data_IF_021630390451
#
_entry.id   IF_021630390451
#
_cell.length_a   1.000
_cell.length_b   1.000
_cell.length_c   1.000
_cell.angle_alpha   90.00
_cell.angle_beta   90.00
_cell.angle_gamma   90.00
#
_symmetry.space_group_name_H-M   'P 1'
#
loop_
_entity.id
_entity.type
_entity.pdbx_description
1 polymer ?
#
# COMPACT_ATOMS: atom_id res chain seq x y z
N UNK A 1 -57.30 15.63 -47.04
CA UNK A 1 -55.66 15.59 -46.47
C UNK A 1 -55.68 16.29 -45.21
N UNK A 2 -54.87 14.86 -44.51
CA UNK A 2 -54.77 14.46 -43.37
C UNK A 2 -53.83 13.04 -42.84
N UNK A 3 -52.37 12.79 -43.01
CA UNK A 3 -51.88 11.82 -42.69
C UNK A 3 -50.61 11.34 -43.36
N UNK A 4 -49.88 12.06 -43.50
CA UNK A 4 -48.78 12.01 -43.58
C UNK A 4 -47.75 12.43 -42.28
N UNK A 5 -47.56 12.67 -41.26
CA UNK A 5 -46.63 13.45 -40.25
C UNK A 5 -46.65 12.66 -39.13
N UNK A 6 -47.19 11.57 -38.98
CA UNK A 6 -47.16 10.48 -37.12
C UNK A 6 -45.79 9.50 -37.95
N UNK A 7 -45.16 9.39 -39.05
CA UNK A 7 -44.10 8.07 -39.37
C UNK A 7 -42.54 8.31 -39.00
N UNK A 8 -42.64 10.25 -39.02
CA UNK A 8 -41.10 10.75 -39.12
C UNK A 8 -40.59 10.70 -37.07
N UNK A 9 -41.25 10.68 -36.67
CA UNK A 9 -41.50 10.64 -34.93
C UNK A 9 -40.59 9.26 -34.82
N UNK A 10 -41.23 8.54 -34.80
CA UNK A 10 -40.90 7.23 -34.74
C UNK A 10 -39.42 6.43 -35.00
N UNK A 11 -39.55 7.00 -36.15
CA UNK A 11 -37.80 6.57 -37.31
C UNK A 11 -36.47 7.04 -36.11
N UNK A 12 -36.91 8.34 -36.11
CA UNK A 12 -36.18 9.25 -34.87
C UNK A 12 -35.59 8.89 -33.74
N UNK A 13 -36.90 8.33 -33.30
CA UNK A 13 -36.73 7.59 -31.52
C UNK A 13 -36.02 6.09 -31.61
N UNK A 14 -36.23 5.25 -32.42
CA UNK A 14 -35.78 4.00 -32.70
C UNK A 14 -33.93 4.22 -33.49
N UNK A 15 -33.38 5.48 -33.71
CA UNK A 15 -32.84 5.80 -34.87
C UNK A 15 -31.67 6.21 -33.34
N UNK A 16 -32.29 6.68 -32.46
CA UNK A 16 -31.48 7.11 -31.41
C UNK A 16 -31.44 6.37 -30.07
N UNK A 17 -32.57 5.49 -29.96
CA UNK A 17 -32.34 4.08 -29.28
C UNK A 17 -30.92 2.81 -29.51
N UNK A 18 -31.14 2.94 -30.41
CA UNK A 18 -29.75 1.94 -31.84
C UNK A 18 -29.05 2.66 -31.35
N UNK A 19 -28.34 4.49 -31.41
CA UNK A 19 -27.37 4.96 -31.19
C UNK A 19 -27.11 4.56 -29.60
N UNK A 20 -28.24 4.40 -28.73
CA UNK A 20 -27.73 4.09 -27.20
C UNK A 20 -27.31 2.82 -27.17
N UNK A 21 -27.73 1.96 -27.69
CA UNK A 21 -27.67 0.43 -27.77
C UNK A 21 -26.40 0.08 -27.84
N UNK A 22 -25.74 0.94 -29.18
CA UNK A 22 -24.20 0.50 -30.11
C UNK A 22 -23.47 1.18 -28.76
N UNK A 23 -23.71 2.87 -28.25
CA UNK A 23 -23.14 2.90 -27.45
C UNK A 23 -22.64 2.31 -26.42
N UNK A 24 -23.38 1.63 -25.42
CA UNK A 24 -23.62 0.99 -24.20
C UNK A 24 -23.43 -0.50 -24.58
N UNK A 25 -22.94 -1.11 -26.04
CA UNK A 25 -22.70 -2.18 -26.42
C UNK A 25 -21.21 -2.41 -26.79
N UNK A 26 -20.76 -0.84 -26.73
CA UNK A 26 -19.02 -0.70 -27.35
C UNK A 26 -18.16 -1.99 -26.26
N UNK A 27 -17.52 -2.57 -26.26
CA UNK A 27 -16.58 -3.19 -25.61
C UNK A 27 -15.72 -2.09 -24.98
N UNK A 28 -15.91 -1.96 -23.83
CA UNK A 28 -14.66 -1.21 -23.59
C UNK A 28 -13.66 -2.13 -23.72
N UNK A 29 -12.48 -1.72 -24.60
CA UNK A 29 -11.41 -2.04 -25.04
C UNK A 29 -10.58 -2.19 -23.68
N UNK A 30 -10.98 -3.88 -23.11
CA UNK A 30 -10.48 -4.46 -22.17
C UNK A 30 -8.77 -3.94 -21.91
N UNK A 31 -8.10 -3.76 -21.28
CA UNK A 31 -6.25 -3.61 -21.56
C UNK A 31 -5.97 -5.24 -21.63
N UNK A 32 -4.58 -5.13 -22.47
CA UNK A 32 -4.66 -6.30 -22.61
C UNK A 32 -2.86 -6.15 -21.74
N UNK A 33 -2.08 -7.21 -22.18
CA UNK A 33 -0.82 -7.35 -21.81
C UNK A 33 0.25 -7.34 -22.98
N UNK A 34 1.15 -6.17 -22.89
CA UNK A 34 1.95 -6.40 -23.48
C UNK A 34 3.45 -6.74 -22.31
N UNK A 35 3.71 -7.66 -22.79
CA UNK A 35 5.00 -8.69 -22.43
C UNK A 35 6.13 -7.77 -23.38
N UNK A 36 7.37 -6.70 -22.87
CA UNK A 36 8.50 -6.70 -23.79
C UNK A 36 9.69 -6.92 -23.04
N UNK A 37 10.53 -7.29 -23.63
CA UNK A 37 12.06 -7.56 -23.17
C UNK A 37 13.26 -6.63 -23.90
N UNK A 38 14.02 -5.97 -23.10
CA UNK A 38 14.96 -5.18 -23.24
C UNK A 38 15.96 -6.02 -22.97
N UNK A 39 17.13 -6.07 -23.82
CA UNK A 39 18.08 -7.00 -23.91
C UNK A 39 19.18 -5.82 -24.18
N UNK A 40 20.09 -5.53 -22.61
CA UNK A 40 21.27 -4.89 -23.42
C UNK A 40 22.27 -5.19 -24.13
N UNK A 41 22.75 -4.50 -25.35
CA UNK A 41 23.64 -4.40 -25.83
C UNK A 41 25.33 -3.76 -25.25
N UNK A 42 26.04 -4.73 -25.51
CA UNK A 42 27.37 -4.45 -25.35
C UNK A 42 28.32 -4.13 -26.20
N UNK A 43 29.18 -3.44 -26.49
CA UNK A 43 30.55 -3.12 -27.44
C UNK A 43 31.54 -4.81 -26.69
N UNK A 44 32.46 -4.78 -27.56
CA UNK A 44 33.71 -5.70 -27.71
C UNK A 44 34.10 -5.90 -26.32
N UNK A 45 34.15 -4.34 -25.33
CA UNK A 45 35.13 -4.41 -24.01
C UNK A 45 33.95 -4.12 -22.89
N UNK A 46 32.36 -4.55 -23.08
CA UNK A 46 31.72 -5.02 -21.97
C UNK A 46 31.13 -3.37 -21.64
N UNK A 47 30.61 -2.16 -22.39
CA UNK A 47 30.15 -0.88 -22.23
C UNK A 47 28.70 -1.17 -22.69
N UNK A 48 27.65 -0.94 -22.02
CA UNK A 48 26.67 -0.46 -22.51
C UNK A 48 26.34 0.30 -23.84
N UNK A 49 26.11 0.17 -25.35
CA UNK A 49 25.68 0.90 -25.93
C UNK A 49 24.86 1.33 -26.66
N UNK A 50 23.52 0.43 -26.12
CA UNK A 50 22.32 0.65 -26.29
C UNK A 50 21.36 -0.48 -25.76
N UNK A 51 20.07 -0.85 -26.25
CA UNK A 51 19.37 -2.06 -25.92
C UNK A 51 18.22 -2.39 -27.00
N UNK A 52 17.76 -3.40 -27.02
CA UNK A 52 17.19 -3.71 -28.23
C UNK A 52 15.69 -4.08 -27.51
N UNK A 53 14.49 -3.76 -28.12
CA UNK A 53 13.24 -4.09 -27.62
C UNK A 53 12.62 -4.96 -28.18
N UNK A 54 12.24 -6.34 -27.53
CA UNK A 54 11.37 -7.62 -27.97
C UNK A 54 9.70 -7.57 -27.97
N UNK A 55 9.25 -8.00 -28.32
CA UNK A 55 7.49 -7.88 -27.79
C UNK A 55 7.65 -9.78 -27.90
N UNK A 56 7.31 -10.75 -26.70
CA UNK A 56 7.07 -11.44 -26.50
C UNK A 56 5.63 -11.71 -26.18
N UNK A 57 5.36 -12.77 -26.57
CA UNK A 57 3.62 -13.72 -26.50
C UNK A 57 3.48 -14.33 -24.78
N UNK A 58 4.62 -15.12 -24.82
CA UNK A 58 5.21 -15.68 -23.16
C UNK A 58 6.02 -16.03 -22.45
N UNK A 59 6.30 -16.49 -21.29
CA UNK A 59 7.78 -16.50 -21.01
C UNK A 59 8.59 -17.36 -21.73
N UNK A 60 8.30 -18.34 -22.37
CA UNK A 60 8.46 -19.53 -23.05
C UNK A 60 9.33 -18.99 -24.84
N UNK A 61 9.01 -17.62 -25.06
CA UNK A 61 10.04 -16.92 -25.74
C UNK A 61 11.24 -16.56 -25.27
N UNK A 62 11.41 -16.46 -24.32
CA UNK A 62 12.80 -15.95 -23.48
C UNK A 62 13.27 -17.41 -22.72
N UNK A 63 15.18 -17.52 -23.45
CA UNK A 63 15.52 -18.87 -23.29
C UNK A 63 15.69 -19.38 -22.30
N UNK A 64 15.68 -20.80 -22.53
CA UNK A 64 15.58 -21.47 -21.20
C UNK A 64 16.74 -21.32 -20.13
N UNK A 65 16.67 -21.35 -18.96
CA UNK A 65 17.36 -20.83 -17.87
C UNK A 65 17.43 -19.47 -17.46
N UNK A 66 16.93 -18.63 -18.31
CA UNK A 66 17.19 -16.93 -18.29
C UNK A 66 16.35 -16.82 -16.83
N UNK A 67 16.95 -15.54 -16.02
CA UNK A 67 16.56 -15.56 -14.92
C UNK A 67 14.94 -14.42 -15.28
N UNK A 68 15.29 -13.82 -15.92
CA UNK A 68 13.50 -13.60 -16.77
C UNK A 68 12.11 -14.49 -16.69
N UNK A 69 12.67 -15.79 -17.56
CA UNK A 69 11.88 -16.66 -17.53
C UNK A 69 11.58 -17.47 -16.34
N UNK A 70 12.14 -17.39 -15.27
CA UNK A 70 12.23 -18.29 -14.11
C UNK A 70 11.29 -17.12 -13.21
N UNK A 71 11.87 -15.93 -13.28
CA UNK A 71 10.90 -14.94 -12.55
C UNK A 71 9.80 -14.90 -13.33
N UNK A 72 9.08 -14.76 -13.97
CA UNK A 72 7.80 -14.95 -14.56
C UNK A 72 7.20 -16.22 -14.48
N UNK A 73 7.87 -16.87 -13.90
CA UNK A 73 7.35 -18.44 -13.61
C UNK A 73 7.17 -18.30 -12.28
N UNK A 74 7.69 -17.68 -11.09
CA UNK A 74 7.55 -17.54 -9.59
C UNK A 74 5.83 -17.45 -9.57
N UNK A 75 5.57 -18.70 -8.24
CA UNK A 75 4.56 -18.99 -7.76
C UNK A 75 4.27 -17.38 -7.04
N UNK A 76 3.28 -16.87 -7.10
CA UNK A 76 2.20 -15.98 -6.18
C UNK A 76 1.78 -17.01 -4.88
N UNK A 77 0.99 -16.17 -3.70
CA UNK A 77 0.89 -17.12 -2.59
C UNK A 77 -0.85 -17.78 -3.07
N UNK A 78 -1.27 -17.35 -4.14
CA UNK A 78 -3.02 -17.86 -4.91
C UNK A 78 -2.51 -18.89 -6.10
N UNK A 79 -1.32 -19.38 -6.12
CA UNK A 79 -0.53 -20.26 -7.16
C UNK A 79 -0.58 -20.08 -9.00
N UNK A 80 -1.18 -19.12 -8.54
CA UNK A 80 -0.40 -18.54 -10.13
C UNK A 80 0.77 -17.81 -10.66
N UNK A 81 1.72 -18.04 -11.79
CA UNK A 81 2.69 -17.40 -12.23
C UNK A 81 2.20 -15.96 -11.93
N UNK A 82 3.59 -14.99 -11.77
CA UNK A 82 3.80 -13.54 -11.75
C UNK A 82 3.05 -13.58 -13.45
N UNK A 83 3.46 -14.17 -14.55
CA UNK A 83 2.54 -13.64 -16.14
C UNK A 83 1.44 -14.22 -15.71
N UNK A 84 1.28 -15.59 -15.63
CA UNK A 84 -0.60 -15.19 -15.29
C UNK A 84 -1.35 -14.55 -14.60
N UNK A 85 -0.77 -13.88 -13.37
CA UNK A 85 -1.55 -13.10 -12.67
C UNK A 85 -1.47 -11.54 -13.64
N UNK A 86 -0.44 -11.11 -14.47
CA UNK A 86 -0.29 -9.66 -14.84
C UNK A 86 -1.06 -10.00 -16.36
N UNK A 87 -1.37 -11.28 -17.22
CA UNK A 87 -2.29 -12.01 -18.18
C UNK A 87 -3.53 -11.28 -17.65
N UNK A 88 -4.12 -12.29 -16.42
CA UNK A 88 -5.39 -12.17 -15.75
C UNK A 88 -6.07 -10.87 -15.65
N UNK A 89 -4.86 -9.94 -14.90
CA UNK A 89 -5.44 -8.67 -14.33
C UNK A 89 -4.90 -7.62 -15.87
N UNK A 90 -4.50 -7.80 -16.68
CA UNK A 90 -4.46 -6.46 -17.43
C UNK A 90 -5.94 -6.85 -18.50
N UNK A 91 -6.18 -7.67 -18.34
CA UNK A 91 -8.14 -7.92 -18.80
C UNK A 91 -9.18 -6.99 -18.65
N UNK A 92 -8.45 -6.74 -17.43
CA UNK A 92 -9.57 -5.64 -16.50
C UNK A 92 -9.18 -4.36 -16.08
N UNK A 93 -8.17 -3.70 -16.93
CA UNK A 93 -7.98 -2.57 -16.75
C UNK A 93 -8.17 -2.20 -17.50
N UNK A 94 -7.88 -0.36 -17.51
CA UNK A 94 -8.97 0.72 -18.87
C UNK A 94 -8.28 0.93 -19.65
N UNK A 95 -6.49 0.84 -19.55
CA UNK A 95 -5.88 0.94 -20.74
C UNK A 95 -4.65 -0.50 -20.35
N UNK A 96 -3.62 -0.84 -21.59
CA UNK A 96 -2.64 -2.16 -22.00
C UNK A 96 -1.78 -1.84 -20.62
N UNK A 97 -0.88 -3.04 -19.72
CA UNK A 97 -0.13 -3.26 -19.14
C UNK A 97 0.91 -3.53 -19.77
N UNK A 98 1.76 -2.69 -20.32
CA UNK A 98 2.91 -2.86 -20.36
C UNK A 98 4.16 -3.44 -19.59
N UNK A 99 4.14 -4.78 -19.24
CA UNK A 99 4.96 -5.24 -18.79
C UNK A 99 6.55 -5.52 -19.16
N UNK A 100 7.78 -4.49 -18.93
CA UNK A 100 8.64 -4.62 -19.72
C UNK A 100 9.80 -4.83 -18.43
N UNK A 101 10.72 -5.87 -19.01
CA UNK A 101 11.95 -6.55 -18.44
C UNK A 101 13.12 -5.95 -18.96
N UNK A 102 13.94 -5.91 -18.14
CA UNK A 102 14.93 -5.00 -19.06
C UNK A 102 16.64 -5.34 -18.00
N UNK A 103 17.08 -5.53 -18.75
CA UNK A 103 18.59 -6.30 -18.31
C UNK A 103 19.51 -5.23 -17.59
N UNK A 104 18.89 -3.81 -17.74
CA UNK A 104 19.63 -2.96 -16.88
C UNK A 104 19.40 -2.89 -15.58
N UNK A 105 20.33 -2.42 -14.48
CA UNK A 105 20.62 -2.45 -13.17
C UNK A 105 19.91 -1.52 -12.68
N UNK A 106 18.89 -1.14 -13.08
CA UNK A 106 17.94 -0.12 -12.17
C UNK A 106 16.75 -0.26 -11.20
N UNK A 107 16.21 0.51 -10.73
CA UNK A 107 15.26 0.36 -9.68
C UNK A 107 14.03 0.21 -10.35
N UNK A 108 12.77 -1.22 -9.31
CA UNK A 108 11.47 -1.00 -10.69
C UNK A 108 11.34 0.70 -10.47
N UNK A 109 9.88 0.58 -11.49
CA UNK A 109 9.07 1.82 -11.15
C UNK A 109 7.61 1.61 -11.88
N UNK A 110 6.77 1.80 -11.68
CA UNK A 110 5.30 2.01 -12.55
C UNK A 110 5.40 3.31 -12.83
N UNK A 111 4.71 3.66 -14.43
CA UNK A 111 4.50 4.65 -14.61
C UNK A 111 2.95 4.55 -15.70
N UNK A 112 2.41 5.77 -15.76
CA UNK A 112 1.22 5.65 -16.24
C UNK A 112 1.74 6.47 -18.00
N UNK A 113 1.81 6.04 -18.97
CA UNK A 113 1.87 6.25 -20.48
C UNK A 113 0.55 7.36 -21.34
N UNK A 114 0.77 7.39 -22.61
CA UNK A 114 0.10 7.16 -23.66
C UNK A 114 -0.65 6.26 -23.82
N UNK A 115 0.73 4.74 -23.91
CA UNK A 115 -0.11 3.85 -24.36
C UNK A 115 -0.25 2.90 -23.17
N UNK A 116 -0.80 2.92 -21.95
CA UNK A 116 -1.37 2.06 -21.24
C UNK A 116 -0.18 2.53 -19.13
N UNK A 117 -0.45 1.59 -19.35
CA UNK A 117 0.12 1.33 -17.65
C UNK A 117 1.85 0.61 -18.09
N UNK A 118 3.01 1.56 -17.83
CA UNK A 118 4.04 0.88 -17.97
C UNK A 118 4.44 0.19 -16.56
N UNK A 119 4.80 -1.15 -16.61
CA UNK A 119 5.49 -2.02 -15.31
C UNK A 119 6.81 -2.05 -15.53
N UNK A 120 8.00 -1.63 -15.20
CA UNK A 120 9.07 -1.13 -15.60
C UNK A 120 9.69 -2.43 -14.60
N UNK A 121 10.22 -3.61 -14.69
CA UNK A 121 11.51 -4.38 -14.08
C UNK A 121 12.87 -4.64 -14.70
N UNK A 122 13.36 -4.66 -13.66
CA UNK A 122 14.89 -4.27 -14.41
C UNK A 122 16.22 -5.74 -13.46
N UNK A 123 16.96 -5.56 -13.68
CA UNK A 123 17.53 -7.33 -13.72
C UNK A 123 17.99 -7.55 -12.12
N UNK A 124 18.55 -6.05 -11.32
CA UNK A 124 18.26 -6.49 -10.07
C UNK A 124 17.70 -7.63 -9.16
N UNK A 125 15.92 -6.91 -9.47
CA UNK A 125 15.33 -7.97 -9.04
C UNK A 125 15.30 -9.51 -9.17
N UNK A 126 16.71 -9.58 -9.90
CA UNK A 126 16.81 -11.08 -9.97
C UNK A 126 17.98 -11.82 -8.92
N UNK A 127 18.20 -10.37 -8.71
CA UNK A 127 19.85 -10.90 -7.93
C UNK A 127 19.04 -10.89 -5.94
N UNK A 128 17.92 -10.85 -6.07
CA UNK A 128 16.98 -11.00 -4.49
C UNK A 128 17.53 -12.75 -4.22
N UNK A 129 17.50 -13.17 -3.08
CA UNK A 129 17.74 -14.68 -2.93
C UNK A 129 16.38 -14.79 -2.81
N UNK A 130 15.80 -14.57 -2.16
CA UNK A 130 14.00 -14.60 -1.45
C UNK A 130 13.49 -14.61 -2.78
N UNK A 131 12.16 -15.77 -3.19
CA UNK A 131 11.26 -15.45 -3.97
C UNK A 131 10.31 -14.67 -3.75
N UNK A 132 10.07 -14.84 -2.10
CA UNK A 132 8.98 -13.80 -1.54
C UNK A 132 9.08 -12.36 -1.93
N UNK A 133 10.63 -12.17 -1.73
CA UNK A 133 11.02 -10.74 -2.07
C UNK A 133 10.70 -10.41 -3.23
N UNK A 134 11.43 -11.21 -4.51
CA UNK A 134 10.70 -11.06 -5.78
C UNK A 134 9.37 -10.67 -6.09
N UNK A 135 8.65 -11.47 -5.96
CA UNK A 135 7.04 -11.42 -6.10
C UNK A 135 6.43 -10.43 -5.33
N UNK A 136 7.05 -9.85 -4.00
CA UNK A 136 6.48 -8.44 -3.25
C UNK A 136 6.40 -7.27 -4.16
N UNK A 137 8.07 -7.32 -4.80
CA UNK A 137 8.28 -6.35 -5.71
C UNK A 137 7.20 -6.18 -6.74
N UNK A 138 6.98 -7.28 -7.43
CA UNK A 138 6.08 -7.40 -8.77
C UNK A 138 4.90 -6.61 -8.29
N UNK A 139 4.53 -7.12 -7.06
CA UNK A 139 2.86 -6.90 -6.72
C UNK A 139 2.64 -5.67 -5.99
N UNK A 140 3.68 -5.19 -6.15
CA UNK A 140 4.29 -3.74 -5.18
C UNK A 140 4.06 -2.42 -6.48
N UNK A 141 4.76 -2.58 -7.07
CA UNK A 141 4.57 -2.00 -8.78
C UNK A 141 3.23 -2.03 -9.41
N UNK A 142 2.90 -3.44 -9.30
CA UNK A 142 1.63 -3.76 -9.82
C UNK A 142 0.56 -2.88 -8.68
N UNK A 143 0.76 -2.53 -7.66
CA UNK A 143 -0.24 -1.73 -6.84
C UNK A 143 -0.24 -0.73 -7.00
N UNK A 144 1.03 0.46 -7.51
CA UNK A 144 1.25 1.52 -8.37
C UNK A 144 -0.05 1.38 -9.58
N UNK A 145 -0.44 0.50 -10.44
CA UNK A 145 -0.93 -0.38 -11.48
C UNK A 145 -2.70 0.12 -10.81
N UNK A 146 -2.53 -0.77 -10.30
CA UNK A 146 -3.93 -0.90 -9.54
C UNK A 146 -4.66 0.72 -9.04
N UNK A 147 -3.49 1.62 -8.27
CA UNK A 147 -4.27 2.93 -7.85
C UNK A 147 -4.15 3.69 -9.56
N UNK A 148 -3.66 4.05 -10.17
CA UNK A 148 -3.20 4.78 -11.51
C UNK A 148 -4.55 4.40 -12.47
N UNK A 149 -5.09 3.09 -12.37
CA UNK A 149 -6.05 2.12 -12.91
C UNK A 149 -7.59 2.88 -12.45
N UNK A 150 -7.62 3.36 -10.75
CA UNK A 150 -8.38 3.40 -9.66
C UNK A 150 -9.13 5.03 -10.17
N UNK A 151 -7.74 5.69 -9.95
CA UNK A 151 -7.98 7.32 -10.68
C UNK A 151 -8.10 7.76 -11.97
N UNK A 152 -8.72 8.80 -11.66
CA UNK A 152 -9.04 9.64 -13.32
C UNK A 152 -7.51 9.35 -14.25
N UNK A 153 -8.65 9.34 -15.97
CA UNK A 153 -7.19 8.74 -16.82
C UNK A 153 -5.89 9.81 -17.21
N UNK A 154 -5.97 11.34 -16.57
CA UNK A 154 -5.30 12.56 -16.55
C UNK A 154 -4.46 12.51 -15.59
N UNK A 155 -4.64 11.44 -14.56
CA UNK A 155 -3.83 11.80 -13.41
C UNK A 155 -2.34 10.76 -13.59
N UNK A 156 -1.57 11.57 -13.26
CA UNK A 156 0.00 11.01 -13.16
C UNK A 156 0.31 11.20 -11.94
N UNK A 157 1.37 10.17 -11.54
CA UNK A 157 1.79 10.69 -10.33
C UNK A 157 2.90 11.78 -9.87
N UNK A 158 2.55 12.67 -9.50
CA UNK A 158 3.27 14.03 -9.50
C UNK A 158 3.29 14.45 -8.14
N UNK A 159 4.39 15.50 -7.85
CA UNK A 159 5.39 15.85 -6.43
C UNK A 159 5.52 14.93 -5.24
N UNK A 160 5.96 13.82 -6.14
CA UNK A 160 6.77 12.75 -4.83
C UNK A 160 8.19 13.10 -4.83
N UNK A 161 8.09 13.36 -3.40
CA UNK A 161 9.62 13.50 -2.92
C UNK A 161 10.63 12.21 -2.03
N UNK A 162 11.12 11.95 -2.25
CA UNK A 162 11.56 10.72 -1.63
C UNK A 162 12.98 11.48 -0.82
N UNK A 163 13.64 12.79 -0.81
CA UNK A 163 14.31 13.29 0.15
C UNK A 163 15.96 13.30 -1.16
N UNK A 164 16.72 13.52 -0.53
CA UNK A 164 17.83 13.63 -0.89
C UNK A 164 18.87 12.61 -1.90
N UNK A 165 17.93 11.75 -1.71
CA UNK A 165 18.76 10.59 -2.77
C UNK A 165 17.79 9.90 -3.69
N UNK A 166 16.98 11.01 -3.60
CA UNK A 166 15.56 10.27 -4.52
C UNK A 166 15.10 9.24 -4.42
N UNK A 167 15.09 8.45 -3.02
CA UNK A 167 15.00 7.17 -2.98
C UNK A 167 14.16 7.00 -1.71
N UNK A 168 13.36 5.89 -1.16
CA UNK A 168 13.09 5.72 0.24
C UNK A 168 13.32 4.49 0.76
N UNK A 169 13.09 4.43 1.71
CA UNK A 169 13.16 3.31 2.76
C UNK A 169 12.36 3.21 3.99
N UNK A 170 11.57 2.27 3.99
CA UNK A 170 11.04 1.40 4.96
C UNK A 170 11.08 2.09 6.64
N UNK A 171 12.62 2.63 7.13
CA UNK A 171 11.88 3.39 8.07
C UNK A 171 12.30 4.48 8.25
N UNK A 172 12.10 5.49 7.02
CA UNK A 172 12.12 6.95 6.87
C UNK A 172 11.14 7.59 7.20
N UNK A 173 11.08 8.56 7.64
CA UNK A 173 10.31 9.32 7.49
C UNK A 173 10.38 10.57 6.50
N UNK A 174 9.32 10.20 5.42
CA UNK A 174 9.57 11.03 4.40
C UNK A 174 8.92 12.15 3.89
N UNK A 175 9.79 13.69 3.07
CA UNK A 175 9.93 14.51 3.22
C UNK A 175 8.53 15.22 3.16
N UNK A 176 7.50 14.71 2.21
CA UNK A 176 5.48 14.53 2.03
C UNK A 176 4.99 13.74 2.40
N UNK A 177 3.87 13.96 2.80
CA UNK A 177 2.25 12.64 3.01
C UNK A 177 2.18 11.97 1.66
N UNK A 178 1.81 12.94 0.49
CA UNK A 178 1.79 12.77 -0.30
C UNK A 178 2.88 10.92 -1.57
N UNK A 179 4.03 11.29 -0.67
CA UNK A 179 4.99 10.13 -1.38
C UNK A 179 4.72 9.06 -0.52
N UNK A 180 4.58 9.01 1.22
CA UNK A 180 4.30 7.93 2.22
C UNK A 180 2.95 7.16 1.55
N UNK A 181 1.67 8.15 1.12
CA UNK A 181 0.89 7.18 0.51
C UNK A 181 0.24 6.68 -0.49
N UNK A 182 1.04 7.21 -1.56
CA UNK A 182 1.64 6.41 -2.85
C UNK A 182 2.33 5.08 -2.52
N UNK A 183 3.70 5.02 -2.19
CA UNK A 183 4.28 3.85 -1.24
C UNK A 183 3.31 3.21 -0.73
N UNK A 184 2.87 3.80 0.63
CA UNK A 184 2.18 2.87 1.35
C UNK A 184 1.32 2.31 0.81
N UNK A 185 0.33 2.68 -0.08
CA UNK A 185 -0.91 2.10 -0.71
C UNK A 185 -0.14 0.96 -1.72
N UNK A 186 1.01 0.82 -2.61
CA UNK A 186 1.38 0.13 -3.08
C UNK A 186 2.12 -1.61 -2.06
N UNK A 187 2.51 -1.25 -1.19
CA UNK A 187 3.37 -2.09 -0.03
C UNK A 187 2.01 -2.47 0.76
N UNK A 188 0.64 -2.43 1.15
CA UNK A 188 -0.33 -2.89 1.24
C UNK A 188 -1.23 -3.69 0.23
N UNK A 189 -1.04 -3.01 -0.84
CA UNK A 189 -1.47 -3.70 -1.60
C UNK A 189 -0.61 -5.22 -2.10
N UNK A 190 0.75 -5.31 -2.21
CA UNK A 190 1.22 -6.03 -2.06
C UNK A 190 1.83 -7.25 -1.04
N UNK A 191 1.23 -6.89 0.27
CA UNK A 191 0.83 -7.72 1.49
C UNK A 191 -0.12 -8.24 1.44
N UNK A 192 -1.27 -7.72 1.18
CA UNK A 192 -2.21 -8.12 1.25
C UNK A 192 -2.37 -9.46 0.14
N UNK A 193 -1.78 -9.31 -0.85
CA UNK A 193 -1.57 -10.62 -1.67
C UNK A 193 -0.31 -11.34 -1.64
N UNK A 194 0.53 -11.34 -0.43
CA UNK A 194 1.92 -12.06 -0.79
C UNK A 194 1.61 -12.09 1.13
N UNK A 195 0.38 -12.90 1.74
CA UNK A 195 0.25 -13.64 3.27
C UNK A 195 0.56 -11.99 4.38
N UNK A 196 0.79 -10.69 3.98
CA UNK A 196 1.03 -9.78 4.88
C UNK A 196 2.57 -9.65 5.02
N UNK A 197 3.05 -10.02 4.23
CA UNK A 197 4.80 -9.77 4.21
C UNK A 197 4.76 -8.81 3.05
N UNK A 198 5.71 -7.60 3.68
CA UNK A 198 6.44 -6.19 3.11
C UNK A 198 7.79 -6.87 3.27
N UNK A 199 8.45 -6.80 2.29
CA UNK A 199 9.67 -7.88 2.21
C UNK A 199 10.19 -8.72 3.45
N UNK A 200 10.73 -8.72 4.55
CA UNK A 200 10.71 -9.42 5.89
C UNK A 200 9.78 -9.15 6.90
N UNK A 201 9.35 -7.14 6.76
CA UNK A 201 7.55 -7.52 7.81
C UNK A 201 6.85 -8.07 7.59
N UNK A 202 6.40 -8.62 8.79
CA UNK A 202 4.56 -8.81 8.97
C UNK A 202 3.95 -8.04 9.12
N UNK A 203 3.06 -7.52 8.07
CA UNK A 203 2.08 -6.44 8.91
C UNK A 203 0.80 -7.39 9.89
N UNK A 204 0.34 -8.87 9.20
CA UNK A 204 -0.25 -9.00 10.68
C UNK A 204 0.28 -9.08 11.80
N UNK A 205 1.71 -8.84 12.23
CA UNK A 205 2.26 -8.40 13.75
C UNK A 205 1.97 -7.18 14.55
N UNK A 206 0.97 -6.99 15.10
CA UNK A 206 1.09 -5.95 15.77
C UNK A 206 2.25 -4.61 16.05
N UNK A 207 3.60 -5.59 16.06
CA UNK A 207 4.85 -5.11 16.25
C UNK A 207 5.24 -4.65 14.78
N UNK A 208 4.80 -4.75 14.03
CA UNK A 208 5.57 -4.44 12.78
C UNK A 208 5.89 -3.11 12.71
N UNK A 209 5.54 -1.97 12.84
CA UNK A 209 6.14 -0.67 12.85
C UNK A 209 5.78 -0.18 14.52
N UNK A 210 6.57 -1.16 15.29
CA UNK A 210 7.10 -0.46 16.44
C UNK A 210 8.16 0.08 16.72
N UNK A 211 9.31 0.44 15.49
CA UNK A 211 10.10 1.41 15.56
C UNK A 211 9.87 3.29 15.28
N UNK A 212 8.65 3.09 14.83
CA UNK A 212 7.27 4.37 15.18
C UNK A 212 6.97 4.84 16.36
N UNK A 213 7.39 4.07 17.09
CA UNK A 213 6.54 3.93 18.98
C UNK A 213 7.12 5.27 19.23
N UNK A 214 8.11 6.21 18.80
CA UNK A 214 8.84 7.25 19.52
C UNK A 214 8.62 8.61 18.19
N UNK A 215 7.48 8.74 17.53
CA UNK A 215 7.47 9.75 15.79
C UNK A 215 5.75 9.80 16.85
N UNK A 216 5.91 11.61 16.53
CA UNK A 216 4.31 11.78 16.78
C UNK A 216 3.71 11.02 15.52
N UNK A 217 2.13 10.79 15.78
CA UNK A 217 1.09 10.54 14.75
C UNK A 217 0.96 11.34 13.52
N UNK A 218 1.90 12.74 13.45
CA UNK A 218 1.85 13.25 12.27
C UNK A 218 3.20 12.66 11.32
N UNK A 219 4.04 12.31 12.03
CA UNK A 219 5.17 11.77 11.33
C UNK A 219 5.44 10.56 10.58
N UNK A 220 4.52 9.96 11.63
CA UNK A 220 4.12 8.64 11.84
C UNK A 220 3.43 8.09 10.03
N UNK A 221 2.68 9.45 9.56
CA UNK A 221 1.46 9.39 8.53
C UNK A 221 2.70 9.66 7.25
N UNK A 222 3.49 10.13 7.57
CA UNK A 222 5.20 10.54 6.42
C UNK A 222 5.87 9.34 6.47
N UNK A 223 5.41 8.17 7.22
CA UNK A 223 6.20 6.50 7.12
C UNK A 223 5.12 5.82 6.56
N UNK A 224 5.39 5.33 4.87
CA UNK A 224 5.22 4.56 4.36
C UNK A 224 4.44 2.71 4.28
N UNK A 225 5.38 2.41 5.39
CA UNK A 225 5.46 1.20 6.42
C UNK A 225 3.70 1.73 7.37
N UNK A 226 4.03 2.95 7.91
CA UNK A 226 2.50 3.46 8.89
C UNK A 226 1.10 2.96 8.09
N UNK A 227 1.20 3.61 6.41
CA UNK A 227 0.30 3.95 5.73
C UNK A 227 -0.28 2.92 5.45
N UNK A 228 0.33 1.79 5.00
CA UNK A 228 0.86 0.10 4.85
C UNK A 228 0.13 -0.55 5.99
N UNK A 229 0.11 -0.50 6.99
CA UNK A 229 0.22 -0.94 8.44
C UNK A 229 -1.95 -0.67 8.30
N UNK A 230 -2.06 0.46 8.22
CA UNK A 230 -3.33 1.37 8.74
C UNK A 230 -4.23 0.15 7.62
N UNK A 231 -3.95 0.85 6.09
CA UNK A 231 -4.72 0.00 4.80
C UNK A 231 -4.82 -1.46 5.06
N UNK A 232 -3.46 -1.94 5.23
CA UNK A 232 -3.52 -3.65 5.76
C UNK A 232 -4.82 -3.75 6.70
N UNK A 233 -4.42 -3.63 7.57
CA UNK A 233 -5.74 -3.86 9.12
C UNK A 233 -7.03 -2.83 8.85
N UNK A 234 -7.14 -2.18 7.91
CA UNK A 234 -8.61 -1.60 7.70
C UNK A 234 -9.14 -2.75 7.07
N UNK A 235 -8.57 -3.87 5.75
CA UNK A 235 -8.92 -4.95 5.04
C UNK A 235 -10.09 -5.70 5.93
N UNK A 236 -9.29 -5.86 7.19
CA UNK A 236 -9.67 -7.01 8.35
C UNK A 236 -10.65 -6.30 9.22
N UNK A 237 -10.21 -5.36 9.61
CA UNK A 237 -11.39 -4.81 10.52
C UNK A 237 -12.30 -4.02 10.70
N UNK A 238 -12.79 -3.82 9.15
CA UNK A 238 -13.74 -3.26 8.68
C UNK A 238 -14.48 -4.69 7.73
N UNK A 239 -15.71 -4.21 8.02
CA UNK A 239 -16.81 -5.61 7.13
C UNK A 239 -16.72 -4.73 5.93
N UNK A 240 -16.30 -5.84 5.06
CA UNK A 240 -16.08 -5.80 3.51
C UNK A 240 -14.89 -4.89 3.61
N UNK A 241 -13.95 -4.57 4.35
CA UNK A 241 -13.22 -3.62 4.58
C UNK A 241 -12.45 -3.80 3.11
N UNK A 242 -12.08 -4.58 2.63
CA UNK A 242 -11.09 -5.04 0.96
C UNK A 242 -11.56 -4.05 0.35
N UNK A 243 -13.14 -4.54 -0.20
CA UNK A 243 -14.00 -4.08 -0.98
C UNK A 243 -14.17 -2.52 -1.08
N UNK A 244 -14.58 -2.26 0.13
CA UNK A 244 -14.72 -1.06 0.67
C UNK A 244 -13.47 0.47 0.24
N UNK A 245 -12.62 0.13 0.90
CA UNK A 245 -10.97 1.02 0.65
C UNK A 245 -10.50 0.63 -0.84
N UNK A 246 -11.14 -0.15 -1.64
CA UNK A 246 -10.72 -0.64 -2.92
C UNK A 246 -11.71 0.76 -3.86
N UNK A 247 -12.73 0.78 -3.94
CA UNK A 247 -13.96 1.57 -3.79
C UNK A 247 -13.64 2.95 -3.27
N UNK A 248 -13.48 3.66 -1.89
CA UNK A 248 -13.04 5.05 -2.03
C UNK A 248 -11.51 5.11 -2.87
N UNK A 249 -10.76 4.27 -3.34
CA UNK A 249 -9.58 4.59 -3.99
C UNK A 249 -10.24 5.08 -5.44
N UNK A 250 -11.20 4.05 -6.02
CA UNK A 250 -11.84 4.25 -7.35
C UNK A 250 -12.79 5.38 -7.69
N UNK A 251 -13.22 5.74 -6.56
CA UNK A 251 -14.68 6.43 -6.50
C UNK A 251 -14.35 8.06 -6.34
N UNK A 252 -13.26 7.90 -5.00
CA UNK A 252 -13.15 9.37 -4.60
C UNK A 252 -11.57 9.28 -4.43
N UNK A 253 -10.92 8.83 -5.12
CA UNK A 253 -9.65 9.67 -5.76
C UNK A 253 -9.30 10.34 -7.00
N UNK A 254 -8.38 11.11 -7.19
CA UNK A 254 -7.07 10.85 -6.18
C UNK A 254 -7.13 11.05 -5.09
N UNK A 255 -6.17 10.21 -4.08
CA UNK A 255 -5.65 10.73 -2.96
C UNK A 255 -4.17 11.35 -2.28
N UNK A 256 -4.11 12.70 -2.03
CA UNK A 256 -2.68 13.12 -1.67
C UNK A 256 -2.08 12.98 -0.64
N UNK A 257 -3.12 12.15 0.26
CA UNK A 257 -2.33 11.36 1.54
C UNK A 257 -3.18 10.33 2.11
N UNK A 258 -2.52 10.09 3.61
CA UNK A 258 -3.45 8.46 4.46
C UNK A 258 -4.27 9.54 4.75
N UNK A 259 -4.36 11.29 5.61
CA UNK A 259 -5.84 11.76 5.98
C UNK A 259 -6.48 12.14 5.17
N UNK A 260 -6.47 12.50 3.68
CA UNK A 260 -7.48 12.47 2.45
C UNK A 260 -8.49 11.43 1.96
N UNK A 261 -7.39 9.93 2.15
CA UNK A 261 -8.08 8.78 1.94
C UNK A 261 -8.96 8.84 3.32
N UNK A 262 -8.62 8.57 4.50
CA UNK A 262 -9.87 8.54 5.41
C UNK A 262 -10.77 9.34 5.93
N UNK A 263 -10.44 10.74 5.28
CA UNK A 263 -11.93 11.48 5.34
C UNK A 263 -12.32 11.30 4.60
N UNK A 264 -12.53 10.77 2.89
CA UNK A 264 -13.32 10.45 1.71
C UNK A 264 -13.83 9.02 2.32
N UNK A 265 -13.05 8.31 2.42
CA UNK A 265 -13.38 6.96 3.06
C UNK A 265 -14.52 7.15 3.77
N UNK A 266 -14.42 8.02 4.88
CA UNK A 266 -15.40 8.35 6.10
C UNK A 266 -16.81 8.74 5.97
N UNK A 267 -16.56 9.67 4.73
CA UNK A 267 -17.76 10.00 3.81
C UNK A 267 -18.49 9.56 3.31
N UNK A 268 -18.22 7.97 2.46
CA UNK A 268 -19.13 6.85 1.91
C UNK A 268 -18.94 6.11 2.45
N UNK A 269 -18.36 5.70 3.48
CA UNK A 269 -19.36 5.15 4.48
C UNK A 269 -19.03 5.38 6.56
N UNK A 270 -20.37 5.98 6.47
CA UNK A 270 -20.00 6.94 7.65
C UNK A 270 -20.56 6.06 9.07
N UNK A 271 -20.74 4.65 8.38
CA UNK A 271 -21.29 3.46 9.57
C UNK A 271 -19.79 2.80 10.41
N UNK A 272 -18.77 2.56 9.67
CA UNK A 272 -17.40 2.17 9.44
C UNK A 272 -16.09 2.95 9.97
N UNK A 273 -16.67 4.38 10.13
CA UNK A 273 -15.89 5.53 10.93
C UNK A 273 -15.03 4.90 12.39
N UNK A 274 -15.99 4.41 12.88
CA UNK A 274 -15.80 3.71 14.23
C UNK A 274 -14.29 2.71 14.32
N UNK A 275 -14.66 1.96 13.33
CA UNK A 275 -13.64 0.97 13.01
C UNK A 275 -12.42 1.32 11.98
N UNK A 276 -12.64 1.99 11.53
CA UNK A 276 -11.54 3.25 10.88
C UNK A 276 -10.57 4.05 12.62
N UNK A 277 -11.68 4.47 13.14
CA UNK A 277 -10.82 5.24 14.02
C UNK A 277 -9.94 3.94 14.79
N UNK A 278 -10.75 3.13 15.23
CA UNK A 278 -9.77 1.72 16.06
C UNK A 278 -8.66 1.68 15.53
N UNK A 279 -8.73 1.56 13.73
CA UNK A 279 -7.66 0.73 13.17
C UNK A 279 -5.92 2.02 13.83
N UNK A 280 -6.75 3.13 12.95
CA UNK A 280 -5.50 4.70 13.38
C UNK A 280 -4.81 4.43 15.13
N UNK A 281 -5.79 4.52 16.12
CA UNK A 281 -5.30 4.37 17.26
C UNK A 281 -4.50 3.00 17.82
N UNK A 282 -5.07 1.92 17.49
CA UNK A 282 -4.38 0.52 17.44
C UNK A 282 -2.94 1.10 16.74
N UNK A 283 -2.82 1.51 15.70
CA UNK A 283 -1.32 1.41 15.02
C UNK A 283 -1.09 3.13 15.91
N UNK A 284 -1.13 3.57 16.52
CA UNK A 284 -0.48 4.87 16.41
C UNK A 284 0.60 4.96 18.03
N UNK A 285 0.28 3.41 18.35
CA UNK A 285 1.35 3.52 19.93
C UNK A 285 1.06 4.08 21.19
N UNK A 286 -0.46 4.73 20.93
CA UNK A 286 -0.65 5.57 22.03
C UNK A 286 -0.08 7.34 21.53
N UNK A 287 0.25 7.33 20.46
CA UNK A 287 0.54 9.01 20.24
C UNK A 287 -0.27 9.69 19.46
N UNK A 288 -1.40 9.17 19.62
CA UNK A 288 -2.32 10.17 18.99
C UNK A 288 -2.85 11.23 19.61
N UNK A 289 -3.95 11.69 19.62
CA UNK A 289 -4.77 12.68 19.77
C UNK A 289 -6.04 12.92 19.82
N UNK A 290 -7.33 13.26 20.39
CA UNK A 290 -7.96 13.70 19.89
C UNK A 290 -8.42 14.22 18.71
N UNK A 291 -8.03 15.19 18.60
CA UNK A 291 -7.82 16.01 17.14
C UNK A 291 -7.57 15.40 16.04
N UNK A 292 -6.01 14.37 16.13
CA UNK A 292 -5.58 13.57 15.22
C UNK A 292 -6.76 12.43 14.53
N UNK A 293 -7.47 11.83 15.43
CA UNK A 293 -8.01 11.04 15.04
C UNK A 293 -9.86 11.69 14.47
N UNK A 294 -9.86 12.54 14.94
CA UNK A 294 -11.52 13.64 14.43
C UNK A 294 -10.70 14.24 13.06
N UNK A 295 -9.41 14.59 12.86
CA UNK A 295 -9.39 15.50 11.94
C UNK A 295 -9.09 14.06 10.26
N UNK A 296 -8.86 13.16 10.72
CA UNK A 296 -9.02 11.43 9.72
C UNK A 296 -10.22 11.06 9.54
N UNK A 297 -10.84 10.90 10.50
CA UNK A 297 -12.62 10.12 10.17
C UNK A 297 -13.24 11.14 10.49
N UNK A 298 -13.44 12.59 10.45
CA UNK A 298 -14.76 13.20 11.00
C UNK A 298 -14.54 14.80 10.05
N UNK A 299 -13.41 14.92 9.48
CA UNK A 299 -12.92 16.45 8.69
C UNK A 299 -12.42 17.55 9.73
N UNK A 300 -12.02 17.08 10.83
CA UNK A 300 -11.60 17.93 12.14
C UNK A 300 -13.19 18.17 12.67
N UNK A 301 -14.44 17.71 12.88
CA UNK A 301 -16.07 18.32 13.09
C UNK A 301 -15.63 17.56 14.59
N UNK A 302 -16.22 18.47 15.32
CA UNK A 302 -15.88 17.88 17.03
C UNK A 302 -17.48 17.37 17.28
N UNK A 303 -18.49 17.63 16.23
CA UNK A 303 -19.86 17.21 16.22
C UNK A 303 -19.22 15.31 15.47
N UNK A 304 -19.76 14.00 16.66
CA UNK A 304 -19.59 13.10 16.37
C UNK A 304 -20.88 12.36 16.58
N UNK A 305 -20.64 11.11 16.09
CA UNK A 305 -21.66 10.05 16.53
C UNK A 305 -21.87 9.35 18.18
N UNK A 306 -22.92 9.15 18.80
CA UNK A 306 -22.59 8.19 19.60
C UNK A 306 -22.11 7.33 19.75
N UNK A 307 -22.02 6.78 18.61
CA UNK A 307 -20.74 5.16 19.24
C UNK A 307 -19.45 5.90 18.69
N UNK A 308 -19.08 6.98 18.11
CA UNK A 308 -17.50 7.45 17.93
C UNK A 308 -17.41 7.65 18.84
N UNK A 309 -18.03 8.61 19.72
CA UNK A 309 -17.68 9.11 21.13
C UNK A 309 -17.55 8.37 22.24
N UNK A 310 -18.51 7.67 22.29
CA UNK A 310 -17.82 6.05 23.19
C UNK A 310 -17.12 5.29 22.75
N UNK A 311 -16.45 4.95 21.08
CA UNK A 311 -15.37 4.41 21.38
C UNK A 311 -14.08 5.46 21.89
N UNK A 312 -13.87 6.83 21.44
CA UNK A 312 -12.83 7.84 21.98
C UNK A 312 -12.91 7.85 23.33
N UNK A 313 -14.00 7.99 23.70
CA UNK A 313 -13.59 8.00 25.74
C UNK A 313 -13.45 6.48 26.31
N UNK A 314 -14.04 5.29 25.79
CA UNK A 314 -13.26 4.03 25.90
C UNK A 314 -11.62 4.43 25.89
N UNK A 315 -10.92 4.94 24.97
CA UNK A 315 -9.10 4.85 24.46
C UNK A 315 -8.82 5.86 25.44
N UNK A 316 -10.15 6.39 26.46
CA UNK A 316 -9.11 7.50 27.02
C UNK A 316 -9.07 9.00 26.00
N UNK A 317 -9.10 9.44 24.81
CA UNK A 317 -8.90 10.52 23.79
C UNK A 317 -10.09 11.97 24.43
N UNK A 318 -11.12 11.51 24.86
CA UNK A 318 -12.46 12.35 25.72
C UNK A 318 -12.32 11.99 27.39
N UNK A 319 -11.98 13.15 27.98
CA UNK A 319 -12.66 13.04 29.34
C UNK A 319 -14.23 12.43 29.64
N UNK A 320 -14.34 11.41 29.86
CA UNK A 320 -15.52 11.18 30.41
C UNK A 320 -15.97 12.03 31.76
N UNK A 321 -16.43 12.88 31.58
CA UNK A 321 -17.46 13.85 32.39
C UNK A 321 -18.21 12.99 33.16
N UNK A 322 -17.45 12.40 34.48
CA UNK A 322 -18.64 11.68 35.43
C UNK A 322 -19.18 13.08 35.90
N UNK A 323 -20.92 12.81 35.48
CA UNK A 323 -21.61 13.80 36.40
C UNK A 323 -21.99 14.91 35.53
N UNK A 324 -23.33 15.12 34.75
CA UNK A 324 -24.29 15.40 34.85
C UNK A 324 -25.22 14.70 33.75
N UNK A 325 -26.31 14.21 34.18
CA UNK A 325 -27.44 13.98 33.54
C UNK A 325 -28.52 14.50 33.18
N UNK A 326 -27.81 14.89 31.94
CA UNK A 326 -28.80 15.91 30.78
C UNK A 326 -29.22 14.66 29.94
N UNK A 327 -30.22 14.51 29.89
CA UNK A 327 -31.83 13.97 29.04
C UNK A 327 -31.25 14.51 27.78
N UNK A 328 -30.67 13.65 26.30
CA UNK A 328 -30.35 13.58 25.17
C UNK A 328 -31.75 13.24 24.96
N UNK A 329 -32.27 14.59 23.96
CA UNK A 329 -33.32 14.61 22.85
C UNK A 329 -33.04 13.87 21.56
N UNK A 330 -34.06 13.08 21.81
CA UNK A 330 -33.90 11.84 20.54
C UNK A 330 -34.69 12.39 19.36
N UNK A 331 -33.94 13.08 18.58
CA UNK A 331 -34.50 13.34 17.61
C UNK A 331 -34.30 11.88 16.80
N UNK A 332 -34.95 11.09 16.75
CA UNK A 332 -34.77 9.98 15.37
C UNK A 332 -35.01 10.53 13.85
N UNK A 333 -33.68 9.50 13.55
CA UNK A 333 -33.52 10.09 11.74
C UNK A 333 -34.59 8.96 11.53
N UNK A 334 -35.11 10.16 10.10
CA UNK A 334 -35.93 9.14 9.26
C UNK A 334 -35.34 8.77 8.59
N UNK A 335 -35.28 7.61 8.42
CA UNK A 335 -34.99 6.55 7.17
C UNK A 335 -35.27 7.12 6.08
N UNK A 336 -35.02 7.55 5.41
CA UNK A 336 -35.30 7.27 3.58
C UNK A 336 -34.79 6.70 2.98
N UNK A 337 -35.22 5.47 2.69
CA UNK A 337 -35.16 4.54 1.88
C UNK A 337 -34.67 4.69 0.58
N UNK A 338 -33.20 5.34 0.36
CA UNK A 338 -33.39 5.41 -1.31
C UNK A 338 -33.18 4.17 -1.99
N UNK A 339 -33.88 3.39 -2.09
CA UNK A 339 -34.04 2.32 -3.72
C UNK A 339 -32.87 3.04 -4.78
N UNK A 340 -31.70 1.99 -4.51
CA UNK A 340 -30.61 2.65 -5.81
C UNK A 340 -30.99 1.10 -6.70
N UNK A 341 -31.64 1.56 -8.01
CA UNK A 341 -31.83 0.73 -8.64
C UNK A 341 -30.27 0.73 -9.27
N UNK A 342 -30.35 -0.54 -9.43
CA UNK A 342 -28.24 -0.77 -9.91
C UNK A 342 -28.45 -0.55 -11.41
N UNK A 343 -27.81 0.28 -11.98
CA UNK A 343 -27.32 -0.16 -13.30
C UNK A 343 -25.98 0.04 -12.77
N UNK A 344 -25.14 -1.49 -14.12
CA UNK A 344 -24.15 -1.99 -13.68
C UNK A 344 -23.37 -1.07 -15.02
N UNK A 345 -22.61 -0.25 -13.99
CA UNK A 345 -22.17 1.06 -14.16
C UNK A 345 -20.57 0.34 -14.37
N UNK A 346 -19.93 1.24 -14.92
CA UNK A 346 -18.53 0.93 -15.34
C UNK A 346 -17.82 0.78 -13.84
N UNK A 347 -18.41 1.28 -12.95
CA UNK A 347 -17.61 1.34 -11.26
C UNK A 347 -18.37 0.39 -10.67
N UNK A 348 -19.33 -0.29 -11.35
CA UNK A 348 -19.84 -1.75 -10.26
C UNK A 348 -18.61 -2.89 -11.29
N UNK A 349 -17.72 -2.58 -12.49
CA UNK A 349 -17.31 -3.75 -13.35
C UNK A 349 -15.64 -3.58 -11.91
N UNK A 350 -15.26 -2.48 -12.25
CA UNK A 350 -14.06 -2.39 -11.07
C UNK A 350 -14.24 -2.63 -10.01
N UNK A 351 -15.68 -2.81 -9.10
CA UNK A 351 -15.68 -3.49 -7.87
C UNK A 351 -15.93 -4.84 -7.94
N UNK A 352 -16.27 -5.28 -9.38
CA UNK A 352 -16.80 -6.80 -9.52
C UNK A 352 -15.40 -7.37 -9.73
N UNK A 353 -14.48 -6.46 -9.96
CA UNK A 353 -12.88 -6.84 -10.45
C UNK A 353 -11.77 -7.16 -9.52
N UNK A 354 -11.80 -5.78 -8.38
CA UNK A 354 -11.47 -6.40 -7.30
C UNK A 354 -11.91 -7.12 -6.79
N UNK A 355 -13.28 -7.72 -6.50
CA UNK A 355 -13.83 -8.66 -5.57
C UNK A 355 -13.27 -10.00 -6.60
N UNK A 356 -13.03 -10.08 -7.92
CA UNK A 356 -12.48 -11.35 -8.27
C UNK A 356 -10.92 -11.74 -8.48
N UNK A 357 -10.18 -10.41 -8.10
CA UNK A 357 -8.71 -10.43 -7.68
C UNK A 357 -8.68 -11.06 -6.18
N UNK A 358 -9.66 -10.86 -5.76
CA UNK A 358 -9.20 -11.63 -4.44
C UNK A 358 -10.29 -12.39 -3.70
N UNK A 359 -11.46 -12.88 -4.53
CA UNK A 359 -12.53 -14.06 -4.53
C UNK A 359 -12.12 -15.35 -3.97
N UNK A 360 -10.54 -15.65 -4.39
CA UNK A 360 -9.80 -17.19 -3.92
C UNK A 360 -9.65 -17.46 -2.42
N UNK A 361 -8.82 -16.12 -1.83
CA UNK A 361 -8.17 -15.93 -1.00
C UNK A 361 -9.01 -16.59 0.73
N UNK A 362 -10.43 -16.09 0.18
CA UNK A 362 -11.25 -16.32 1.62
C UNK A 362 -11.49 -17.48 2.15
N UNK A 363 -11.29 -18.73 1.22
CA UNK A 363 -11.48 -19.88 2.04
C UNK A 363 -10.21 -20.32 2.81
N UNK A 364 -9.10 -19.86 2.92
CA UNK A 364 -8.00 -20.03 3.32
C UNK A 364 -8.16 -19.64 4.66
N UNK A 365 -8.74 -18.91 5.17
CA UNK A 365 -8.68 -17.37 6.66
C UNK A 365 -9.74 -17.64 7.19
N UNK A 366 -11.25 -18.47 6.80
CA UNK A 366 -12.33 -18.67 7.10
C UNK A 366 -12.24 -19.60 8.83
N UNK A 367 -11.07 -20.22 8.77
CA UNK A 367 -10.72 -21.25 9.92
C UNK A 367 -9.88 -20.64 10.74
N UNK A 368 -9.43 -19.58 10.75
CA UNK A 368 -8.52 -18.78 12.06
C UNK A 368 -9.49 -18.60 13.18
N UNK A 369 -9.08 -19.09 14.28
CA UNK A 369 -9.84 -18.78 15.61
C UNK A 369 -9.77 -17.11 15.76
N UNK A 370 -10.50 -16.55 16.44
CA UNK A 370 -10.10 -15.22 16.80
C UNK A 370 -9.12 -15.37 17.74
N UNK A 371 -8.71 -14.19 17.96
CA UNK A 371 -7.81 -14.09 18.84
C UNK A 371 -8.62 -13.73 20.38
N UNK A 372 -7.82 -14.88 21.35
CA UNK A 372 -9.32 -14.51 22.55
C UNK A 372 -8.52 -13.09 23.24
N UNK A 373 -9.57 -11.95 23.82
CA UNK A 373 -9.19 -10.72 24.66
C UNK A 373 -8.03 -11.43 26.15
N UNK A 374 -7.15 -11.91 26.25
CA UNK A 374 -5.93 -11.21 27.25
C UNK A 374 -6.89 -10.33 27.85
N UNK A 375 -7.20 -9.95 29.49
CA UNK A 375 -7.16 -8.66 29.92
C UNK A 375 -6.12 -8.71 31.05
N UNK A 376 -5.16 -7.78 30.67
CA UNK A 376 -4.11 -7.49 31.25
C UNK A 376 -4.64 -6.69 32.82
N UNK A 377 -3.59 -6.81 33.78
CA UNK A 377 -3.79 -6.42 34.87
C UNK A 377 -3.11 -4.46 34.80
N UNK A 378 -3.94 -3.50 35.60
CA UNK A 378 -3.59 -1.89 35.02
C UNK A 378 -2.15 -1.71 36.27
N UNK A 379 -0.83 -1.42 35.85
CA UNK A 379 -0.12 -1.08 37.41
C UNK A 379 0.10 0.70 36.90
N UNK A 380 -0.54 1.27 37.93
CA UNK A 380 -0.01 2.35 37.93
C UNK A 380 1.51 2.80 38.47
N UNK A 381 1.83 3.55 37.23
CA UNK A 381 3.56 4.23 37.59
C UNK A 381 3.43 5.67 38.42
N UNK A 382 3.94 5.85 39.43
CA UNK A 382 4.18 7.34 40.11
C UNK A 382 4.94 8.13 39.17
N UNK A 383 4.46 9.32 38.82
CA UNK A 383 5.46 10.81 38.39
C UNK A 383 6.45 11.12 39.38
N UNK A 384 7.36 11.18 38.75
CA UNK A 384 9.11 11.58 39.75
C UNK A 384 9.63 12.69 38.39
N UNK A 385 8.68 13.79 38.52
CA UNK A 385 10.41 14.83 37.60
C UNK A 385 11.88 14.27 37.88
N UNK A 386 12.57 14.45 37.11
CA UNK A 386 13.70 14.59 36.81
C UNK A 386 14.12 15.29 35.96
N UNK A 387 15.18 16.53 36.16
CA UNK A 387 15.69 17.06 35.16
C UNK A 387 16.92 16.68 35.23
N UNK A 388 17.06 16.73 33.61
CA UNK A 388 18.74 15.79 33.03
C UNK A 388 19.92 16.79 33.60
N UNK A 389 21.15 16.20 33.65
CA UNK A 389 22.48 16.83 34.06
C UNK A 389 22.83 16.61 33.03
N UNK A 390 23.90 17.54 32.89
CA UNK A 390 24.68 18.04 31.77
C UNK A 390 25.26 16.92 31.24
N UNK A 391 25.85 17.13 29.98
CA UNK A 391 27.44 16.94 29.22
C UNK A 391 28.10 15.55 29.71
N UNK A 392 27.65 14.81 28.87
CA UNK A 392 28.71 13.35 28.92
C UNK A 392 29.03 12.84 27.49
N UNK A 393 30.45 12.96 27.19
CA UNK A 393 31.38 12.33 26.24
C UNK A 393 30.76 11.28 25.59
N UNK A 394 30.14 10.90 24.43
CA UNK A 394 29.83 9.64 23.95
C UNK A 394 31.24 8.74 24.28
N UNK A 395 30.99 7.39 24.86
CA UNK A 395 32.08 6.20 25.31
C UNK A 395 32.28 5.65 24.07
N UNK A 396 33.83 5.76 24.18
CA UNK A 396 34.46 5.02 22.80
C UNK A 396 33.82 3.47 23.03
N UNK A 397 33.89 2.99 21.92
CA UNK A 397 32.99 1.69 22.25
C UNK A 397 34.44 0.77 21.51
N UNK A 398 34.61 0.14 22.63
CA UNK A 398 36.07 -1.09 22.33
C UNK A 398 35.27 -2.07 21.06
N UNK A 399 36.33 -1.95 20.12
CA UNK A 399 36.18 -3.17 18.95
C UNK A 399 35.30 -2.87 17.54
N UNK A 400 36.10 -2.89 16.70
CA UNK A 400 35.42 -2.60 15.60
C UNK A 400 35.04 -4.07 15.57
N UNK A 401 33.56 -4.62 15.32
CA UNK A 401 33.26 -6.13 14.43
C UNK A 401 34.07 -5.25 13.12
N UNK A 402 34.42 -6.12 12.28
CA UNK A 402 34.50 -6.09 10.72
C UNK A 402 33.31 -5.86 10.28
N UNK A 403 33.26 -5.06 9.58
CA UNK A 403 31.53 -4.38 8.74
C UNK A 403 31.69 -5.36 8.06
N UNK A 404 30.45 -6.24 8.84
CA UNK A 404 29.91 -7.19 8.03
C UNK A 404 29.42 -6.92 6.20
N UNK A 405 29.48 -5.95 6.20
CA UNK A 405 28.43 -5.18 4.84
C UNK A 405 29.24 -4.64 4.34
N UNK A 406 30.47 -4.44 4.27
CA UNK A 406 31.77 -3.87 3.69
C UNK A 406 32.19 -4.72 2.16
N UNK A 407 31.85 -6.17 2.33
CA UNK A 407 32.30 -6.67 1.08
C UNK A 407 31.17 -7.08 0.17
N UNK A 408 29.60 -6.69 0.60
CA UNK A 408 28.65 -6.88 -0.36
C UNK A 408 28.79 -5.87 -1.24
N UNK A 409 28.95 -6.42 -2.61
CA UNK A 409 28.92 -5.62 -3.86
C UNK A 409 27.82 -5.32 -4.95
N UNK A 410 26.78 -6.50 -4.07
CA UNK A 410 25.60 -6.61 -5.15
C UNK A 410 24.77 -6.48 -4.18
N UNK A 411 23.82 -4.99 -5.04
CA UNK A 411 22.70 -4.17 -4.10
C UNK A 411 21.40 -4.50 -3.40
N UNK A 412 20.94 -6.12 -4.65
CA UNK A 412 20.04 -6.52 -3.71
C UNK A 412 20.27 -7.33 -2.51
N UNK A 413 21.41 -7.83 -2.60
CA UNK A 413 21.71 -8.60 -1.35
C UNK A 413 21.97 -7.44 -0.59
N UNK A 414 22.41 -6.63 -0.43
CA UNK A 414 22.83 -5.18 0.75
C UNK A 414 21.37 -4.98 1.16
N UNK A 415 20.39 -5.09 0.08
CA UNK A 415 19.11 -4.43 0.18
C UNK A 415 18.05 -5.65 1.18
N UNK A 416 18.31 -6.48 1.14
CA UNK A 416 17.82 -8.06 1.87
C UNK A 416 18.16 -7.61 3.05
N UNK A 417 19.54 -7.73 3.31
CA UNK A 417 20.45 -7.60 4.70
C UNK A 417 19.66 -6.51 5.45
N UNK A 418 19.52 -5.34 4.46
CA UNK A 418 18.99 -4.10 5.54
C UNK A 418 17.39 -4.36 5.90
N UNK A 419 17.01 -4.80 5.24
CA UNK A 419 15.70 -5.47 5.30
C UNK A 419 15.13 -6.71 6.93
N UNK A 420 15.98 -7.62 6.69
CA UNK A 420 16.70 -8.21 8.11
C UNK A 420 16.87 -7.77 8.93
N UNK A 421 18.16 -6.29 8.85
CA UNK A 421 18.68 -6.24 10.18
C UNK A 421 17.47 -5.17 10.83
N UNK A 422 17.04 -4.43 9.69
CA UNK A 422 15.70 -3.94 10.26
C UNK A 422 14.37 -4.35 10.79
N UNK A 423 13.99 -5.74 10.10
CA UNK A 423 13.27 -6.42 11.29
C UNK A 423 13.42 -6.96 12.43
N UNK A 424 14.65 -7.00 12.80
CA UNK A 424 15.44 -7.50 13.57
C UNK A 424 15.40 -6.42 14.85
N UNK A 425 15.90 -5.32 14.47
CA UNK A 425 15.62 -4.42 15.06
C UNK A 425 14.25 -3.73 15.62
N UNK A 426 13.17 -4.28 14.55
CA UNK A 426 11.96 -3.68 14.71
C UNK A 426 11.69 -4.76 15.40
N UNK A 427 11.91 -5.93 15.93
CA UNK A 427 11.54 -7.13 16.98
C UNK A 427 11.74 -6.93 18.17
N UNK A 428 12.98 -6.55 18.10
CA UNK A 428 13.80 -5.92 19.64
C UNK A 428 12.87 -4.76 20.02
N UNK A 429 12.84 -3.56 19.33
CA UNK A 429 11.92 -2.55 20.19
C UNK A 429 10.47 -3.04 20.54
N UNK A 430 10.04 -4.10 20.06
CA UNK A 430 8.80 -4.15 20.50
C UNK A 430 8.93 -5.37 21.76
N UNK A 431 9.74 -6.10 21.75
CA UNK A 431 9.82 -6.91 23.27
C UNK A 431 9.91 -6.30 24.52
N UNK A 432 9.36 -6.18 25.00
CA UNK A 432 8.93 -5.43 26.76
C UNK A 432 10.25 -6.02 27.05
N UNK A 433 10.74 -4.95 27.83
CA UNK A 433 12.20 -5.68 28.70
C UNK A 433 13.65 -5.77 27.84
N UNK A 434 13.42 -6.10 26.57
CA UNK A 434 14.71 -5.69 25.42
C UNK A 434 15.80 -5.46 26.27
N UNK A 435 17.27 -5.91 26.02
CA UNK A 435 18.16 -5.64 26.62
C UNK A 435 18.54 -4.43 25.88
N UNK A 436 18.91 -2.96 26.02
CA UNK A 436 19.29 -2.23 25.64
C UNK A 436 20.14 -1.95 24.73
N UNK A 437 21.48 -3.10 25.28
CA UNK A 437 22.75 -3.06 24.67
C UNK A 437 22.30 -3.69 23.14
N UNK A 438 21.46 -4.90 23.51
CA UNK A 438 20.82 -5.61 22.21
C UNK A 438 20.24 -4.85 21.13
N UNK A 439 19.09 -3.93 21.86
CA UNK A 439 18.37 -2.97 20.36
C UNK A 439 19.85 -2.19 20.34
N UNK A 440 20.72 -1.33 20.57
CA UNK A 440 21.57 -0.28 20.21
C UNK A 440 22.51 -1.23 19.05
N UNK A 441 22.49 -2.40 19.33
CA UNK A 441 23.72 -3.36 18.08
C UNK A 441 22.84 -3.85 16.86
N UNK A 442 21.29 -3.97 17.19
CA UNK A 442 20.58 -4.08 16.12
C UNK A 442 20.17 -2.95 15.42
N UNK A 443 20.06 -1.52 16.01
CA UNK A 443 20.15 -0.51 15.27
C UNK A 443 21.39 0.29 14.70
N UNK A 444 22.71 -0.41 15.28
CA UNK A 444 23.85 -0.25 14.31
C UNK A 444 24.22 -0.83 13.32
N UNK A 445 23.44 -2.29 13.23
CA UNK A 445 23.85 -3.16 12.13
C UNK A 445 22.43 -2.81 11.06
N UNK A 446 21.56 -2.32 11.27
CA UNK A 446 20.47 -1.74 10.85
C UNK A 446 21.05 -0.70 9.62
N UNK A 447 21.79 0.57 10.50
CA UNK A 447 22.38 1.43 9.91
C UNK A 447 23.42 1.50 8.83
N UNK A 448 24.47 0.25 9.39
CA UNK A 448 25.57 0.00 8.40
C UNK A 448 24.95 -0.66 7.29
N UNK A 449 23.99 -1.77 7.16
CA UNK A 449 23.56 -2.39 6.35
C UNK A 449 22.48 -1.13 5.28
N UNK A 450 22.38 -0.29 5.81
CA UNK A 450 21.52 1.05 5.06
C UNK A 450 22.59 1.77 4.35
N UNK A 451 23.69 1.87 5.08
CA UNK A 451 24.62 3.02 4.35
C UNK A 451 25.17 1.92 3.11
N UNK A 452 25.08 0.92 3.52
CA UNK A 452 25.79 0.13 2.13
C UNK A 452 25.13 -0.04 0.80
N UNK A 453 23.69 -0.12 1.20
CA UNK A 453 22.94 0.28 0.12
C UNK A 453 22.66 1.45 -0.65
N UNK A 454 22.97 2.89 0.33
CA UNK A 454 23.24 4.14 -0.36
C UNK A 454 24.47 4.00 -0.69
N UNK A 455 25.67 3.23 -0.23
CA UNK A 455 27.15 3.27 -1.66
C UNK A 455 26.65 2.55 -2.30
N UNK A 456 26.58 1.54 -2.43
CA UNK A 456 26.01 0.78 -3.92
C UNK A 456 25.30 1.40 -4.47
N UNK A 457 24.36 1.92 -4.48
CA UNK A 457 23.27 3.09 -5.16
C UNK A 457 23.99 4.09 -5.60
N UNK A 458 24.98 4.70 -5.14
CA UNK A 458 25.59 5.92 -5.66
C UNK A 458 27.11 5.40 -6.86
N UNK A 459 27.25 4.07 -6.82
CA UNK A 459 28.66 3.46 -7.38
C UNK A 459 27.45 2.77 -8.88
N UNK A 460 26.07 2.82 -9.03
CA UNK A 460 25.67 2.64 -10.12
C UNK A 460 25.09 3.95 -10.91
N UNK A 461 25.08 4.94 -10.44
CA UNK A 461 24.61 6.25 -11.17
C UNK A 461 26.48 6.78 -12.31
#
# INVERSE_FOLDING_TARGET
MTNTLSARSGARQWLIAIAFILLATMPVLAGGLNLVYEQVIKDSWGNEIGYRSTRLNSPNDLPVGSAWRNYLNLKLPDGKTIFEYARDTSAYLAQPLNLKLSDRNQTAYTEKTYNGYDLNLYSYINSFSSDSSKTFLFLHEFGHVAMLNGYPSSYRFSGLDYGDDNKHYLDEILPNENTAWVEGWANAFAAQKNGGMVFSFNLNSPTSIAFLQNNSFAEMTHNELFVAKVLYDSFGAISSGRDKVFNAISRSGPHSSLRDFCNKFAMLYPDDKVALARVLVNNSHGNTTLNDILNYVNGGSRTVSRALYDYLAQVGLVATTSGTTGTPTNTRPTTTTTTTTSSTSFWGRIASWFSGLFGRAQSAFANAPAPSASVEPSVSVPATGATPPGGATAPEIPGSQSDEFANINDLARAQELYYQAFADYNRLMAESGSDRQKVLKAQQRMQQAKERVKQLRRQMR
#
